data_IF_404118389232
#
_entry.id   IF_404118389232
#
_cell.length_a   1.000
_cell.length_b   1.000
_cell.length_c   1.000
_cell.angle_alpha   90.00
_cell.angle_beta   90.00
_cell.angle_gamma   90.00
#
_symmetry.space_group_name_H-M   'P 1'
#
loop_
_entity.id
_entity.type
_entity.pdbx_description
1 polymer ?
#
# COMPACT_ATOMS: atom_id res chain seq x y z
N UNK A 1 -31.27 -16.97 -31.38
CA UNK A 1 -29.65 -16.93 -30.92
C UNK A 1 -29.28 -16.57 -29.53
N UNK A 2 -28.92 -17.48 -28.86
CA UNK A 2 -28.67 -17.21 -27.35
C UNK A 2 -27.58 -16.85 -27.51
N UNK A 3 -26.88 -15.69 -26.96
CA UNK A 3 -25.35 -15.15 -26.46
C UNK A 3 -25.22 -16.19 -25.40
N UNK A 4 -24.02 -16.98 -25.76
CA UNK A 4 -23.02 -17.58 -25.45
C UNK A 4 -21.96 -16.24 -24.52
N UNK A 5 -22.81 -15.95 -23.57
CA UNK A 5 -21.91 -15.35 -22.52
C UNK A 5 -20.50 -15.79 -21.66
N UNK A 6 -19.80 -16.08 -21.73
CA UNK A 6 -18.47 -16.24 -21.75
C UNK A 6 -18.36 -16.55 -19.95
N UNK A 7 -18.59 -17.36 -19.16
CA UNK A 7 -18.62 -17.47 -17.67
C UNK A 7 -17.21 -17.70 -17.68
N UNK A 8 -16.72 -16.70 -17.27
CA UNK A 8 -15.22 -16.10 -16.65
C UNK A 8 -15.85 -16.93 -15.25
N UNK A 9 -15.62 -17.87 -15.14
CA UNK A 9 -15.67 -18.72 -13.46
C UNK A 9 -14.28 -19.25 -13.56
N UNK A 10 -14.23 -18.14 -12.03
CA UNK A 10 -13.07 -18.26 -11.55
C UNK A 10 -12.67 -19.59 -10.99
N UNK A 11 -12.04 -20.10 -11.33
CA UNK A 11 -11.89 -21.49 -10.60
C UNK A 11 -11.65 -21.67 -8.90
N UNK A 12 -12.67 -22.36 -8.48
CA UNK A 12 -12.67 -22.62 -7.15
C UNK A 12 -11.45 -22.94 -6.34
N UNK A 13 -11.08 -21.87 -5.72
CA UNK A 13 -9.61 -22.17 -5.25
C UNK A 13 -8.39 -21.25 -5.33
N UNK A 14 -8.77 -20.48 -6.59
CA UNK A 14 -8.04 -19.84 -7.23
C UNK A 14 -7.99 -17.90 -6.69
N UNK A 15 -7.40 -17.18 -5.43
CA UNK A 15 -7.15 -16.09 -4.93
C UNK A 15 -7.59 -14.88 -6.42
N UNK A 16 -8.54 -14.44 -6.41
CA UNK A 16 -8.55 -13.72 -7.71
C UNK A 16 -7.73 -12.45 -7.32
N UNK A 17 -6.84 -12.07 -6.68
CA UNK A 17 -5.81 -10.81 -6.80
C UNK A 17 -4.77 -11.38 -6.42
N UNK A 18 -4.73 -13.16 -6.29
CA UNK A 18 -3.44 -13.66 -6.08
C UNK A 18 -2.23 -12.70 -5.78
N UNK A 19 -1.31 -12.59 -6.63
CA UNK A 19 -0.08 -11.83 -6.37
C UNK A 19 -0.12 -10.54 -5.63
N UNK A 20 -0.91 -10.20 -6.31
CA UNK A 20 -0.84 -8.38 -6.43
C UNK A 20 -1.42 -8.24 -4.28
N UNK A 21 -2.51 -8.98 -3.99
CA UNK A 21 -2.43 -8.73 -3.23
C UNK A 21 -1.50 -9.10 -1.93
N UNK A 22 -0.67 -10.16 -2.06
CA UNK A 22 0.40 -10.45 -0.73
C UNK A 22 1.77 -9.49 -1.52
N UNK A 23 1.93 -8.98 -2.69
CA UNK A 23 2.85 -7.56 -3.41
C UNK A 23 2.46 -6.28 -2.16
N UNK A 24 1.02 -5.89 -2.23
CA UNK A 24 0.37 -4.65 -1.15
C UNK A 24 0.65 -4.95 -0.01
N UNK A 25 0.72 -6.37 0.58
CA UNK A 25 0.82 -6.58 2.24
C UNK A 25 2.46 -6.67 2.44
N UNK A 26 3.38 -6.87 1.18
CA UNK A 26 4.95 -7.39 1.76
C UNK A 26 5.12 -5.40 1.51
N UNK A 27 4.87 -4.69 0.83
CA UNK A 27 4.57 -3.30 0.97
C UNK A 27 4.39 -2.37 1.97
N UNK A 28 3.56 -2.71 2.92
CA UNK A 28 3.26 -2.51 3.98
C UNK A 28 3.84 -3.13 5.10
N UNK A 29 4.14 -3.91 5.35
CA UNK A 29 5.41 -4.51 5.70
C UNK A 29 6.67 -4.09 5.85
N UNK A 30 7.17 -4.06 4.92
CA UNK A 30 8.50 -3.20 4.49
C UNK A 30 8.54 -1.54 5.22
N UNK A 31 7.29 -1.01 4.78
CA UNK A 31 6.86 0.26 4.93
C UNK A 31 7.27 0.14 6.70
N UNK A 32 6.26 -0.80 7.47
CA UNK A 32 6.60 -0.61 9.04
C UNK A 32 7.28 -0.93 9.83
N UNK A 33 8.17 -2.24 8.92
CA UNK A 33 9.50 -2.16 9.67
C UNK A 33 10.60 -0.81 9.15
N UNK A 34 10.34 -0.21 8.31
CA UNK A 34 11.22 0.78 7.69
C UNK A 34 11.23 2.03 9.07
N UNK A 35 9.62 2.07 9.40
CA UNK A 35 9.65 2.80 9.94
C UNK A 35 9.76 2.95 11.65
N UNK A 36 9.82 1.46 11.76
CA UNK A 36 10.49 0.82 13.29
C UNK A 36 11.95 0.84 13.12
N UNK A 37 12.48 1.08 12.51
CA UNK A 37 14.16 1.32 11.96
C UNK A 37 13.97 2.65 12.50
N UNK A 38 13.47 3.09 11.30
CA UNK A 38 13.95 5.05 11.44
C UNK A 38 13.58 5.16 12.84
N UNK A 39 12.44 5.35 14.04
CA UNK A 39 12.34 5.32 15.04
C UNK A 39 13.61 4.90 16.01
N UNK A 40 14.03 3.95 16.01
CA UNK A 40 14.83 3.31 16.70
C UNK A 40 16.72 4.10 16.28
N UNK A 41 16.48 4.10 14.84
CA UNK A 41 17.93 4.95 14.52
C UNK A 41 18.11 6.42 15.46
N UNK A 42 17.02 6.92 15.06
CA UNK A 42 16.53 7.96 15.80
C UNK A 42 16.62 8.54 17.78
N UNK A 43 16.28 7.62 17.81
CA UNK A 43 16.52 7.52 19.39
C UNK A 43 17.81 6.80 19.88
N UNK A 44 18.58 6.19 19.11
CA UNK A 44 20.00 6.03 19.18
C UNK A 44 21.09 7.28 19.10
N UNK A 45 20.76 7.54 17.46
CA UNK A 45 21.07 9.09 17.24
C UNK A 45 21.04 10.28 17.45
N UNK A 46 20.81 10.95 18.62
CA UNK A 46 20.28 12.28 18.65
C UNK A 46 21.55 12.83 18.60
N UNK A 47 21.07 14.07 17.21
CA UNK A 47 22.11 14.56 17.31
C UNK A 47 21.60 15.84 17.06
N UNK A 48 22.58 17.26 17.60
CA UNK A 48 22.07 18.33 16.82
C UNK A 48 22.67 19.24 15.72
N UNK A 49 23.51 18.29 14.96
CA UNK A 49 24.13 18.83 13.84
C UNK A 49 22.83 17.90 12.45
N UNK A 50 22.67 18.68 11.21
CA UNK A 50 21.91 18.36 10.49
C UNK A 50 22.18 17.05 9.47
N UNK A 51 21.76 15.62 9.47
CA UNK A 51 22.05 14.57 8.86
C UNK A 51 22.15 15.45 7.36
N UNK A 52 23.48 14.79 6.36
CA UNK A 52 23.37 14.78 5.06
C UNK A 52 21.79 14.26 4.05
N UNK A 53 21.85 14.32 3.30
CA UNK A 53 20.68 13.49 2.87
C UNK A 53 21.13 12.21 2.24
N UNK A 54 22.50 12.30 1.98
CA UNK A 54 22.90 10.60 2.02
C UNK A 54 22.33 9.24 3.19
N UNK A 55 22.57 10.09 4.12
CA UNK A 55 22.66 9.19 5.75
C UNK A 55 20.69 9.07 5.71
N UNK A 56 20.20 10.19 5.25
CA UNK A 56 18.58 10.21 5.20
C UNK A 56 18.21 9.24 4.69
N UNK A 57 18.70 9.13 3.33
CA UNK A 57 17.89 8.04 2.31
C UNK A 57 18.29 6.71 3.05
N UNK A 58 19.29 6.32 3.56
CA UNK A 58 19.66 4.77 3.77
C UNK A 58 18.78 4.29 5.09
N UNK A 59 18.39 5.68 6.03
CA UNK A 59 17.52 5.66 7.37
C UNK A 59 16.71 5.28 6.83
N UNK A 60 15.81 5.62 5.96
CA UNK A 60 14.36 5.75 5.41
C UNK A 60 13.81 4.72 4.41
N UNK A 61 15.30 4.07 3.84
CA UNK A 61 14.76 2.94 2.83
C UNK A 61 14.03 1.87 3.02
N UNK A 62 13.88 1.34 3.98
CA UNK A 62 12.95 0.69 3.88
C UNK A 62 11.54 1.31 3.96
N UNK A 63 10.80 2.45 4.25
CA UNK A 63 9.92 2.93 4.57
C UNK A 63 9.70 3.76 2.56
N UNK A 64 10.78 4.35 1.95
CA UNK A 64 10.52 4.29 0.40
C UNK A 64 9.94 3.18 -0.03
N UNK A 65 11.07 1.81 -0.14
CA UNK A 65 10.73 0.77 -0.47
C UNK A 65 9.27 -0.34 -0.46
N UNK A 66 8.75 0.14 0.76
CA UNK A 66 7.40 -0.21 1.06
C UNK A 66 6.28 0.79 0.48
N UNK A 67 6.37 1.38 0.36
CA UNK A 67 5.49 2.77 -0.08
C UNK A 67 5.94 2.35 -1.61
N UNK A 68 6.75 2.23 -2.46
CA UNK A 68 6.83 2.32 -3.59
C UNK A 68 6.11 0.68 -4.40
N UNK A 69 6.83 -0.07 -3.46
CA UNK A 69 6.12 -1.59 -3.25
C UNK A 69 4.50 -1.48 -3.59
N UNK A 70 3.85 -0.92 -2.61
CA UNK A 70 2.27 -0.31 -2.61
C UNK A 70 1.77 0.18 -3.43
N UNK A 71 2.70 0.80 -3.89
CA UNK A 71 1.67 2.29 -5.26
C UNK A 71 1.98 1.09 -6.37
N UNK A 72 2.90 0.37 -6.69
CA UNK A 72 2.98 -0.51 -7.75
C UNK A 72 2.03 -1.67 -7.73
N UNK A 73 1.83 -2.26 -6.31
CA UNK A 73 0.54 -3.22 -6.17
C UNK A 73 -0.80 -2.58 -6.60
N UNK A 74 -1.16 -0.94 -5.77
CA UNK A 74 -2.12 -0.44 -6.20
C UNK A 74 -2.10 -0.01 -7.74
N UNK A 75 -1.43 0.24 -8.48
CA UNK A 75 -1.35 0.75 -10.22
C UNK A 75 -1.75 -0.51 -10.54
N UNK A 76 -1.15 -1.77 -10.24
CA UNK A 76 -1.40 -3.10 -11.16
C UNK A 76 -2.83 -3.64 -10.89
N UNK A 77 -3.33 -3.25 -9.61
CA UNK A 77 -4.42 -3.62 -9.73
C UNK A 77 -5.98 -2.49 -9.46
N UNK A 78 -5.46 -1.41 -10.14
CA UNK A 78 -6.27 -0.49 -10.34
C UNK A 78 -6.91 -0.83 -12.17
N UNK A 79 -6.38 -1.23 -12.70
CA UNK A 79 -5.97 -2.16 -13.79
C UNK A 79 -7.07 -3.21 -13.90
N UNK A 80 -7.53 -4.07 -12.70
CA UNK A 80 -8.36 -5.11 -12.35
C UNK A 80 -9.86 -4.18 -12.21
N UNK A 81 -10.60 -4.74 -13.27
CA UNK A 81 -12.44 -4.51 -13.41
C UNK A 81 -12.34 -5.00 -11.98
N UNK A 82 -12.97 -4.45 -11.17
CA UNK A 82 -13.86 -3.88 -9.75
C UNK A 82 -13.19 -3.31 -9.08
N UNK A 83 -11.85 -4.04 -8.81
CA UNK A 83 -11.01 -2.89 -8.14
C UNK A 83 -10.67 -1.99 -8.26
N UNK A 84 -10.79 -1.18 -9.50
CA UNK A 84 -10.48 0.13 -9.52
C UNK A 84 -10.27 1.14 -8.23
N UNK A 85 -11.18 0.92 -7.65
CA UNK A 85 -11.37 2.18 -6.52
C UNK A 85 -10.40 1.75 -5.54
N UNK A 86 -10.08 0.46 -5.16
CA UNK A 86 -9.21 -0.11 -4.38
C UNK A 86 -7.62 0.14 -4.34
N UNK A 87 -7.68 -0.22 -5.76
CA UNK A 87 -6.00 -0.36 -6.38
C UNK A 87 -5.43 1.47 -6.47
N UNK A 88 -6.74 2.21 -6.53
CA UNK A 88 -6.37 3.46 -6.74
C UNK A 88 -6.51 4.42 -4.88
N UNK A 89 -6.75 3.46 -4.22
CA UNK A 89 -6.30 4.34 -2.83
C UNK A 89 -4.79 3.64 -2.35
N UNK A 90 -4.91 2.71 -2.63
CA UNK A 90 -3.55 1.99 -2.47
C UNK A 90 -2.22 2.58 -3.40
N UNK A 91 -2.77 3.22 -4.46
CA UNK A 91 -1.36 4.20 -5.09
C UNK A 91 -1.36 5.09 -4.87
N UNK A 92 -2.64 5.81 -4.23
CA UNK A 92 -2.97 7.48 -4.08
C UNK A 92 -2.36 7.27 -2.83
N UNK A 93 -2.51 6.90 -1.63
CA UNK A 93 -2.24 6.67 -0.46
C UNK A 93 -0.77 6.26 -0.46
N UNK A 94 -0.16 5.35 -1.25
CA UNK A 94 1.08 5.53 -1.22
C UNK A 94 1.92 6.52 -1.90
N UNK A 95 1.28 7.23 -3.26
CA UNK A 95 1.57 8.15 -3.52
C UNK A 95 2.23 9.63 -2.37
N UNK A 96 0.85 9.63 -1.52
CA UNK A 96 0.92 10.75 -0.94
C UNK A 96 1.81 10.89 0.44
N UNK A 97 2.04 9.09 1.14
CA UNK A 97 3.28 8.87 1.60
C UNK A 97 4.70 9.63 1.17
N UNK A 98 4.90 8.93 -0.05
CA UNK A 98 5.97 9.25 -0.55
C UNK A 98 6.73 11.21 -1.09
N UNK A 99 5.64 11.46 -1.74
CA UNK A 99 5.48 13.04 -0.84
C UNK A 99 5.64 13.45 0.00
N UNK A 100 5.04 12.83 0.79
CA UNK A 100 5.11 13.45 2.55
C UNK A 100 6.93 13.30 3.10
N UNK A 101 7.03 11.92 2.66
CA UNK A 101 8.50 11.84 2.89
C UNK A 101 9.35 12.54 2.38
N UNK A 102 9.43 12.96 0.84
CA UNK A 102 10.19 13.49 0.65
C UNK A 102 10.44 14.70 0.94
N UNK A 103 9.16 15.50 1.15
CA UNK A 103 8.94 16.44 1.13
C UNK A 103 9.90 16.90 3.20
N UNK A 104 9.72 16.14 4.06
CA UNK A 104 10.08 16.02 5.39
C UNK A 104 11.37 15.58 5.35
N UNK A 105 12.53 14.71 4.30
CA UNK A 105 13.40 14.63 4.14
C UNK A 105 14.40 15.68 3.55
N UNK A 106 13.45 16.70 2.51
CA UNK A 106 13.95 17.67 1.98
C UNK A 106 14.50 18.89 2.88
N UNK A 107 13.23 18.95 3.90
CA UNK A 107 13.37 20.12 5.08
C UNK A 107 14.44 20.01 5.85
N UNK A 108 14.45 18.48 6.45
CA UNK A 108 15.57 17.68 7.48
C UNK A 108 16.79 18.47 6.98
N UNK A 109 16.93 17.93 5.56
CA UNK A 109 18.06 18.34 4.92
C UNK A 109 19.10 19.40 4.99
N UNK A 110 17.73 21.02 5.26
CA UNK A 110 17.76 22.22 5.41
C UNK A 110 17.88 22.65 7.37
N UNK A 111 17.90 21.40 8.03
CA UNK A 111 18.14 21.86 9.39
C UNK A 111 16.68 22.13 10.07
N UNK A 112 15.57 22.27 9.45
CA UNK A 112 14.15 22.48 9.76
C UNK A 112 13.32 21.19 9.48
N UNK A 113 11.84 21.05 10.41
CA UNK A 113 11.01 20.05 10.43
C UNK A 113 9.83 21.06 9.98
N UNK A 114 8.77 20.38 9.04
CA UNK A 114 7.04 20.93 9.33
C UNK A 114 6.53 19.55 9.67
N UNK A 115 5.74 19.79 10.36
CA UNK A 115 5.00 18.64 11.55
C UNK A 115 3.79 18.06 10.02
N UNK A 116 3.45 19.11 9.07
CA UNK A 116 2.18 18.91 8.17
C UNK A 116 2.99 17.91 7.29
N UNK A 117 4.12 17.84 6.47
CA UNK A 117 4.41 16.50 6.27
C UNK A 117 4.81 14.96 6.89
N UNK A 118 5.62 15.31 7.76
CA UNK A 118 5.15 14.07 8.73
C UNK A 118 3.89 13.55 8.73
N UNK A 119 2.85 14.82 8.67
CA UNK A 119 1.39 14.09 8.89
C UNK A 119 0.95 13.84 7.85
N UNK A 120 1.42 14.30 6.21
CA UNK A 120 0.97 13.43 4.75
C UNK A 120 1.11 12.01 4.86
N UNK A 121 2.65 11.36 5.71
CA UNK A 121 3.15 10.19 5.35
C UNK A 121 1.50 9.39 6.52
N UNK A 122 1.16 9.76 7.38
CA UNK A 122 0.10 9.20 7.76
C UNK A 122 -1.04 8.97 7.35
N UNK A 123 -1.53 10.37 6.73
CA UNK A 123 -2.70 10.33 6.16
C UNK A 123 -2.64 9.23 4.96
N UNK A 124 -1.44 9.14 4.10
CA UNK A 124 -1.27 8.26 3.08
C UNK A 124 -1.65 7.03 3.29
N UNK A 125 -0.80 6.48 4.81
CA UNK A 125 -0.81 5.65 5.41
C UNK A 125 -2.58 4.87 5.46
N UNK A 126 -3.53 5.93 6.04
CA UNK A 126 -4.66 6.20 6.36
C UNK A 126 -5.17 5.25 5.29
N UNK A 127 -5.15 6.44 3.78
CA UNK A 127 -5.80 5.88 2.51
C UNK A 127 -5.35 4.85 2.57
N UNK A 128 -4.12 4.26 2.35
CA UNK A 128 -3.43 2.56 1.96
C UNK A 128 -4.09 1.61 3.14
N UNK A 129 -4.58 1.33 4.11
CA UNK A 129 -5.30 0.96 5.45
C UNK A 129 -6.52 0.74 4.85
N UNK A 130 -7.21 2.12 4.20
CA UNK A 130 -8.97 1.67 3.30
C UNK A 130 -8.81 1.58 2.89
N UNK A 131 -8.00 1.11 1.59
CA UNK A 131 -7.15 0.55 0.38
C UNK A 131 -7.52 -1.15 0.80
N UNK A 132 -6.53 -1.62 1.80
CA UNK A 132 -6.40 -3.37 1.99
C UNK A 132 -7.58 -3.72 2.76
N UNK A 133 -8.57 -2.62 3.33
CA UNK A 133 -10.04 -3.59 3.80
C UNK A 133 -10.51 -3.56 2.63
N UNK A 134 -10.92 -2.73 1.81
CA UNK A 134 -11.92 -2.50 0.61
C UNK A 134 -11.11 -3.80 0.24
N UNK A 135 -10.32 -4.69 -0.18
CA UNK A 135 -9.64 -5.57 -1.05
C UNK A 135 -9.97 -6.57 -0.53
N UNK A 136 -9.75 -6.96 1.02
CA UNK A 136 -10.25 -7.70 1.76
C UNK A 136 -11.64 -8.17 1.89
N UNK A 137 -12.76 -7.22 1.95
CA UNK A 137 -14.20 -7.24 2.10
C UNK A 137 -14.35 -7.80 0.61
N UNK A 138 -13.62 -6.68 -0.81
CA UNK A 138 -14.27 -7.34 -1.97
C UNK A 138 -13.98 -8.83 -2.52
N UNK A 139 -12.81 -9.27 -2.05
CA UNK A 139 -12.26 -10.93 -1.90
C UNK A 139 -12.97 -11.53 -1.19
N UNK A 140 -13.35 -11.30 -0.25
CA UNK A 140 -14.42 -12.30 0.86
C UNK A 140 -16.13 -12.46 -0.21
N UNK A 141 -16.70 -11.13 -0.53
CA UNK A 141 -17.77 -10.99 -1.21
C UNK A 141 -17.79 -11.57 -2.41
N UNK A 142 -16.39 -12.22 -3.09
CA UNK A 142 -16.52 -13.28 -4.25
C UNK A 142 -16.31 -14.44 -4.29
N UNK A 143 -15.78 -14.87 -3.15
CA UNK A 143 -15.81 -15.80 -2.06
C UNK A 143 -16.97 -16.39 -2.13
N UNK A 144 -17.89 -15.81 -1.12
CA UNK A 144 -19.08 -16.00 -0.25
C UNK A 144 -20.73 -16.42 -1.73
N UNK A 145 -19.98 -15.35 -2.94
CA UNK A 145 -21.07 -15.59 -4.11
C UNK A 145 -20.58 -17.08 -4.56
N UNK A 146 -19.45 -17.33 -5.04
CA UNK A 146 -19.07 -18.70 -5.41
C UNK A 146 -19.62 -20.05 -5.08
N UNK A 147 -19.72 -19.75 -3.61
CA UNK A 147 -20.10 -21.17 -2.73
C UNK A 147 -21.95 -21.46 -3.15
N UNK A 148 -22.58 -19.82 -2.93
CA UNK A 148 -24.16 -19.79 -2.94
C UNK A 148 -24.75 -20.29 -4.12
N UNK A 149 -23.56 -20.04 -5.42
CA UNK A 149 -24.07 -20.36 -6.79
C UNK A 149 -24.36 -22.52 -6.68
N UNK A 150 -23.34 -22.97 -6.21
CA UNK A 150 -23.26 -24.57 -5.98
C UNK A 150 -24.11 -24.94 -5.44
N UNK A 151 -24.43 -24.62 -4.14
CA UNK A 151 -25.90 -24.90 -3.78
C UNK A 151 -27.15 -24.58 -3.96
N UNK A 152 -27.20 -24.08 -5.32
CA UNK A 152 -28.58 -23.50 -5.84
C UNK A 152 -28.84 -24.49 -7.26
N UNK A 153 -27.62 -25.02 -7.51
CA UNK A 153 -27.63 -26.18 -9.09
C UNK A 153 -27.89 -27.19 -8.43
N UNK A 154 -28.57 -27.73 -7.07
CA UNK A 154 -28.81 -29.27 -6.76
C UNK A 154 -30.07 -29.14 -6.18
#
# INVERSE_FOLDING_TARGET
MRAVVGRNSIPTGADPLGRRRYLAYAGVVIYLFGQAYDTYWHAKNVSFVVEPPGSLWTIHLGIWVGALVTATAGATLWRVRGFRVAGGLLALGAAVELAGYFLDMWKHSQGTSLDFYHDLVWYGFGVVVVGMVRIEAMRRNLLGRSVQRDDSEL
#
